data_IF_043644143235
#
_entry.id   IF_043644143235
#
_cell.length_a   1.000
_cell.length_b   1.000
_cell.length_c   1.000
_cell.angle_alpha   90.00
_cell.angle_beta   90.00
_cell.angle_gamma   90.00
#
_symmetry.space_group_name_H-M   'P 1'
#
loop_
_entity.id
_entity.type
_entity.pdbx_description
1 polymer ?
#
# COMPACT_ATOMS: atom_id res chain seq x y z
N UNK A 1 68.25 -26.23 -6.39
CA UNK A 1 68.91 -27.50 -5.87
C UNK A 1 68.18 -27.39 -4.50
N UNK A 2 67.90 -28.35 -4.77
CA UNK A 2 68.49 -30.25 -4.37
C UNK A 2 69.47 -30.26 -2.82
N UNK A 3 68.76 -31.03 -2.61
CA UNK A 3 69.12 -32.97 -1.94
C UNK A 3 68.40 -33.34 -0.83
N UNK A 4 68.02 -34.25 -1.08
CA UNK A 4 68.14 -35.84 -0.97
C UNK A 4 68.92 -36.21 0.41
N UNK A 5 68.58 -37.08 0.53
CA UNK A 5 69.28 -38.52 1.18
C UNK A 5 68.20 -39.03 2.75
N UNK A 6 67.43 -40.30 2.12
CA UNK A 6 68.25 -41.26 1.99
C UNK A 6 68.41 -42.22 3.79
N UNK A 7 67.41 -43.20 3.87
CA UNK A 7 67.54 -44.47 4.05
C UNK A 7 68.47 -45.10 5.69
N UNK A 8 68.03 -45.92 6.73
CA UNK A 8 67.55 -47.26 6.47
C UNK A 8 67.65 -47.66 7.72
N UNK A 9 67.51 -49.28 8.02
CA UNK A 9 66.28 -49.48 9.15
C UNK A 9 67.34 -49.87 10.32
N UNK A 10 66.65 -50.59 11.12
CA UNK A 10 67.17 -51.96 12.53
C UNK A 10 65.76 -52.25 12.93
N UNK A 11 65.82 -53.48 12.66
CA UNK A 11 66.02 -54.95 13.14
C UNK A 11 64.90 -55.15 14.66
N UNK A 12 63.77 -55.95 14.69
CA UNK A 12 63.04 -57.35 15.11
C UNK A 12 64.08 -57.14 16.72
N UNK A 13 63.05 -57.30 17.90
CA UNK A 13 63.74 -58.52 18.88
C UNK A 13 62.32 -58.93 19.62
N UNK A 14 62.06 -60.39 18.88
CA UNK A 14 61.16 -61.18 19.29
C UNK A 14 61.06 -61.16 21.25
N UNK A 15 60.02 -60.85 21.67
CA UNK A 15 60.05 -61.81 23.13
C UNK A 15 58.69 -62.44 23.32
N UNK A 16 58.87 -63.66 24.10
CA UNK A 16 57.79 -64.64 24.15
C UNK A 16 56.72 -64.17 25.40
N UNK A 17 55.55 -64.08 25.21
CA UNK A 17 54.76 -64.37 26.37
C UNK A 17 54.54 -65.65 26.82
N UNK A 18 54.37 -64.91 28.18
CA UNK A 18 54.11 -66.26 28.88
C UNK A 18 52.53 -66.54 29.46
N UNK A 19 52.19 -67.86 29.79
CA UNK A 19 50.46 -68.04 29.86
C UNK A 19 49.55 -67.59 30.39
N UNK A 20 50.49 -66.77 31.76
CA UNK A 20 49.73 -65.59 33.07
C UNK A 20 49.01 -64.53 32.30
N UNK A 21 49.29 -63.57 31.13
CA UNK A 21 49.26 -62.83 30.88
C UNK A 21 47.64 -63.23 29.65
N UNK A 22 47.28 -64.10 29.86
CA UNK A 22 46.20 -64.40 28.35
C UNK A 22 44.78 -64.59 29.46
N UNK A 23 44.65 -64.83 30.68
CA UNK A 23 43.34 -64.76 31.20
C UNK A 23 43.10 -63.83 32.08
N UNK A 24 44.40 -62.24 32.16
CA UNK A 24 43.88 -61.05 32.75
C UNK A 24 43.18 -60.37 31.59
N UNK A 25 43.69 -60.65 30.28
CA UNK A 25 42.85 -59.65 28.80
C UNK A 25 41.59 -60.07 28.75
N UNK A 26 41.37 -61.76 29.02
CA UNK A 26 39.69 -61.66 28.90
C UNK A 26 39.11 -61.46 29.74
N UNK A 27 39.56 -61.09 30.57
CA UNK A 27 38.21 -60.27 32.12
C UNK A 27 38.28 -58.75 31.73
N UNK A 28 39.77 -57.88 31.00
CA UNK A 28 39.36 -56.86 30.47
C UNK A 28 38.34 -56.33 29.54
N UNK A 29 38.25 -56.97 28.55
CA UNK A 29 37.30 -57.15 27.39
C UNK A 29 36.11 -57.67 27.68
N UNK A 30 35.78 -58.45 28.60
CA UNK A 30 34.40 -58.34 28.84
C UNK A 30 33.61 -57.12 29.78
N UNK A 31 34.40 -56.51 30.41
CA UNK A 31 34.23 -55.20 31.42
C UNK A 31 33.88 -53.95 30.67
N UNK A 32 34.62 -53.95 29.15
CA UNK A 32 34.84 -52.91 28.55
C UNK A 32 33.65 -52.85 27.22
N UNK A 33 33.16 -54.19 27.07
CA UNK A 33 31.88 -53.99 26.42
C UNK A 33 30.34 -54.00 26.87
N UNK A 34 30.19 -54.41 28.09
CA UNK A 34 29.02 -53.98 29.17
C UNK A 34 29.31 -52.06 29.30
N UNK A 35 30.40 -51.78 29.65
CA UNK A 35 30.58 -50.07 29.71
C UNK A 35 30.43 -49.42 28.46
N UNK A 36 30.81 -50.16 27.36
CA UNK A 36 30.32 -49.43 25.96
C UNK A 36 28.85 -49.59 25.42
N UNK A 37 27.72 -50.95 26.14
CA UNK A 37 26.53 -51.12 26.30
C UNK A 37 25.70 -50.57 26.89
N UNK A 38 26.36 -49.87 27.87
CA UNK A 38 25.75 -49.28 29.16
C UNK A 38 25.63 -47.60 28.57
N UNK A 39 26.43 -47.08 28.04
CA UNK A 39 26.62 -45.97 27.64
C UNK A 39 26.16 -45.42 26.37
N UNK A 40 26.27 -46.42 25.26
CA UNK A 40 25.20 -46.54 24.13
C UNK A 40 24.06 -46.24 24.04
N UNK A 41 23.32 -47.17 25.57
CA UNK A 41 21.73 -47.58 25.64
C UNK A 41 21.55 -45.73 26.38
N UNK A 42 22.04 -45.13 27.13
CA UNK A 42 22.40 -44.21 28.15
C UNK A 42 22.16 -42.82 27.07
N UNK A 43 23.38 -42.40 25.92
CA UNK A 43 23.26 -41.90 25.00
C UNK A 43 21.68 -42.06 23.33
N UNK A 44 21.36 -42.81 23.27
CA UNK A 44 20.10 -43.22 22.71
C UNK A 44 18.51 -43.04 23.17
N UNK A 45 18.69 -42.73 25.01
CA UNK A 45 17.82 -42.44 25.31
C UNK A 45 17.80 -41.05 25.38
N UNK A 46 19.46 -40.34 25.93
CA UNK A 46 19.24 -38.66 25.78
C UNK A 46 19.05 -38.61 24.75
N UNK A 47 19.05 -38.83 23.40
CA UNK A 47 18.94 -38.27 21.91
C UNK A 47 17.16 -37.98 21.87
N UNK A 48 16.74 -39.51 22.42
CA UNK A 48 15.16 -39.44 22.19
C UNK A 48 14.14 -38.43 23.16
N UNK A 49 15.02 -37.74 24.32
CA UNK A 49 14.46 -36.84 24.88
C UNK A 49 14.67 -35.80 24.50
N UNK A 50 15.53 -35.82 23.79
CA UNK A 50 15.78 -34.35 23.28
C UNK A 50 15.41 -34.14 21.92
N UNK A 51 15.23 -34.82 21.26
CA UNK A 51 14.35 -34.69 19.92
C UNK A 51 12.78 -34.53 20.46
N UNK A 52 12.35 -35.25 21.57
CA UNK A 52 11.13 -35.35 21.42
C UNK A 52 10.72 -33.28 22.51
N UNK A 53 11.89 -33.19 22.92
CA UNK A 53 11.92 -31.91 23.85
C UNK A 53 11.38 -30.58 22.50
N UNK A 54 12.76 -31.17 21.61
CA UNK A 54 13.01 -29.84 20.32
C UNK A 54 11.30 -30.27 19.75
N UNK A 55 10.88 -31.06 19.61
CA UNK A 55 9.48 -31.57 18.80
C UNK A 55 8.28 -30.73 19.24
N UNK A 56 8.39 -30.56 20.69
CA UNK A 56 7.45 -30.25 21.77
C UNK A 56 7.32 -28.56 21.72
N UNK A 57 8.76 -28.22 21.67
CA UNK A 57 9.44 -26.52 21.72
C UNK A 57 8.12 -26.32 20.50
N UNK A 58 8.77 -26.88 18.95
CA UNK A 58 8.52 -26.40 17.86
C UNK A 58 6.87 -26.09 17.76
N UNK A 59 6.46 -27.43 18.47
CA UNK A 59 4.29 -27.25 18.46
C UNK A 59 4.06 -26.44 19.14
N UNK A 60 4.81 -25.86 20.39
CA UNK A 60 4.52 -24.70 21.08
C UNK A 60 4.84 -23.07 20.53
N UNK A 61 5.51 -23.11 19.42
CA UNK A 61 6.10 -22.13 18.80
C UNK A 61 5.26 -21.80 17.91
N UNK A 62 4.62 -22.78 17.00
CA UNK A 62 4.09 -22.80 15.68
C UNK A 62 2.72 -22.53 16.21
N UNK A 63 2.30 -23.09 17.73
CA UNK A 63 0.69 -22.75 17.75
C UNK A 63 1.10 -21.03 18.60
N UNK A 64 2.17 -20.27 18.77
CA UNK A 64 1.97 -19.49 19.51
C UNK A 64 1.77 -18.39 18.22
N UNK A 65 2.98 -18.76 17.66
CA UNK A 65 2.54 -18.04 15.65
C UNK A 65 1.10 -17.87 15.42
N UNK A 66 0.69 -18.85 14.78
CA UNK A 66 -0.72 -19.54 14.49
C UNK A 66 -1.82 -18.55 15.25
N UNK A 67 -1.61 -18.15 16.75
CA UNK A 67 -3.13 -17.42 17.50
C UNK A 67 -2.47 -15.79 17.90
N UNK A 68 -1.38 -15.61 17.08
CA UNK A 68 -0.42 -13.66 17.11
C UNK A 68 -1.20 -14.01 15.92
N UNK A 69 -1.21 -14.56 14.71
CA UNK A 69 -1.96 -14.51 13.17
C UNK A 69 -3.34 -13.95 13.23
N UNK A 70 -4.01 -14.71 13.88
CA UNK A 70 -5.55 -15.15 14.39
C UNK A 70 -6.05 -13.81 14.97
N UNK A 71 -5.03 -13.31 15.71
CA UNK A 71 -5.41 -11.86 16.80
C UNK A 71 -5.25 -10.92 16.02
N UNK A 72 -4.44 -10.78 15.38
CA UNK A 72 -3.66 -9.81 14.03
C UNK A 72 -5.01 -10.00 13.01
N UNK A 73 -5.69 -10.75 12.40
CA UNK A 73 -6.48 -11.15 11.12
C UNK A 73 -8.24 -10.33 12.30
N UNK A 74 -8.64 -10.74 13.19
CA UNK A 74 -9.50 -10.31 14.60
C UNK A 74 -9.14 -8.75 14.29
N UNK A 75 -8.55 -8.29 14.79
CA UNK A 75 -7.89 -7.04 14.60
C UNK A 75 -8.34 -6.23 13.69
N UNK A 76 -7.61 -6.70 12.49
CA UNK A 76 -7.73 -5.71 11.12
C UNK A 76 -9.47 -6.40 10.69
N UNK A 77 -9.82 -7.32 11.32
CA UNK A 77 -11.47 -7.45 10.89
C UNK A 77 -12.38 -6.45 11.34
N UNK A 78 -12.21 -5.99 12.93
CA UNK A 78 -12.58 -5.29 13.32
C UNK A 78 -12.39 -3.74 13.46
N UNK A 79 -11.34 -3.73 12.92
CA UNK A 79 -10.70 -2.34 12.39
C UNK A 79 -11.56 -2.04 11.24
N UNK A 80 -11.67 -2.99 10.56
CA UNK A 80 -12.06 -2.78 9.17
C UNK A 80 -13.61 -2.55 9.13
N UNK A 81 -14.42 -3.26 10.39
CA UNK A 81 -15.71 -3.14 10.05
C UNK A 81 -16.21 -1.78 11.01
N UNK A 82 -15.28 -1.67 12.30
CA UNK A 82 -15.79 -0.24 12.77
C UNK A 82 -15.16 1.14 11.88
N UNK A 83 -14.33 0.61 11.11
CA UNK A 83 -14.32 2.26 9.92
C UNK A 83 -15.40 1.87 8.55
N UNK A 84 -15.92 0.79 8.18
CA UNK A 84 -16.77 0.88 7.38
C UNK A 84 -18.22 1.58 8.17
N UNK A 85 -18.55 1.46 9.16
CA UNK A 85 -19.54 1.98 10.09
C UNK A 85 -19.60 3.00 10.38
N UNK A 86 -18.09 3.34 11.09
CA UNK A 86 -17.77 5.11 10.48
C UNK A 86 -17.72 6.01 9.09
N UNK A 87 -17.89 5.10 8.44
CA UNK A 87 -17.94 5.57 6.71
C UNK A 87 -19.40 5.67 6.32
N UNK A 88 -20.82 4.89 7.17
CA UNK A 88 -21.59 4.89 7.07
C UNK A 88 -22.26 5.97 7.77
N UNK A 89 -21.90 6.73 8.73
CA UNK A 89 -21.78 7.36 9.89
C UNK A 89 -21.78 9.21 9.16
N UNK A 90 -20.64 9.38 8.46
CA UNK A 90 -20.03 9.72 7.92
C UNK A 90 -21.00 10.43 6.52
N UNK A 91 -21.34 9.58 5.67
CA UNK A 91 -22.38 9.60 4.40
C UNK A 91 -24.00 10.36 4.84
N UNK A 92 -23.65 10.02 6.05
CA UNK A 92 -25.49 10.64 6.77
C UNK A 92 -25.59 12.20 6.61
N UNK A 93 -25.95 12.54 5.94
CA UNK A 93 -26.70 14.60 5.78
C UNK A 93 -26.71 15.05 7.04
N UNK A 94 -26.34 15.67 7.40
CA UNK A 94 -26.36 16.44 9.22
C UNK A 94 -27.08 17.10 8.83
N UNK A 95 -28.45 17.53 7.50
CA UNK A 95 -29.43 18.26 7.70
C UNK A 95 -30.35 17.89 6.22
N UNK A 96 -31.64 18.45 6.23
CA UNK A 96 -32.36 18.38 5.08
C UNK A 96 -32.03 19.02 3.98
N UNK A 97 -31.11 19.66 4.10
CA UNK A 97 -30.57 20.98 3.08
C UNK A 97 -29.54 20.05 2.32
N UNK A 98 -28.72 19.66 3.32
CA UNK A 98 -27.79 18.42 2.72
C UNK A 98 -28.03 17.32 2.08
N UNK A 99 -29.21 16.85 2.30
CA UNK A 99 -29.59 15.44 1.77
C UNK A 99 -30.18 15.88 0.36
N UNK A 100 -30.98 17.04 0.11
CA UNK A 100 -30.90 17.53 -0.83
C UNK A 100 -30.29 17.46 -1.76
N UNK A 101 -29.17 18.42 -1.62
CA UNK A 101 -28.10 18.65 -2.19
C UNK A 101 -27.33 17.70 -3.14
N UNK A 102 -26.95 16.27 -1.81
CA UNK A 102 -26.45 15.12 -2.40
C UNK A 102 -26.94 14.38 -3.39
N UNK A 103 -28.89 14.80 -3.22
CA UNK A 103 -29.87 14.15 -3.70
C UNK A 103 -29.32 14.48 -5.57
N UNK A 104 -29.21 15.49 -5.50
CA UNK A 104 -28.85 16.47 -7.16
C UNK A 104 -27.66 16.25 -7.39
N UNK A 105 -26.84 16.48 -6.45
CA UNK A 105 -25.09 16.21 -6.69
C UNK A 105 -25.18 14.77 -7.66
N UNK A 106 -25.98 13.47 -7.27
CA UNK A 106 -26.01 12.42 -7.13
C UNK A 106 -26.27 12.24 -9.05
N UNK A 107 -27.46 12.78 -9.53
CA UNK A 107 -27.99 12.56 -10.63
C UNK A 107 -27.76 13.47 -11.66
N UNK A 108 -26.88 14.24 -11.26
CA UNK A 108 -25.31 15.21 -11.89
C UNK A 108 -24.61 13.98 -12.49
N UNK A 109 -24.57 13.63 -11.27
CA UNK A 109 -23.34 12.57 -11.67
C UNK A 109 -23.81 11.25 -12.62
N UNK A 110 -24.76 10.90 -12.71
CA UNK A 110 -25.68 9.92 -13.57
C UNK A 110 -25.53 10.68 -14.97
N UNK A 111 -25.83 11.78 -15.37
CA UNK A 111 -25.83 12.44 -16.42
C UNK A 111 -24.31 12.68 -17.05
N UNK A 112 -23.46 12.53 -16.28
CA UNK A 112 -22.41 12.76 -16.61
C UNK A 112 -21.67 11.54 -17.82
N UNK A 113 -22.53 10.64 -18.08
CA UNK A 113 -22.47 9.85 -18.87
C UNK A 113 -23.24 9.96 -20.24
N UNK A 114 -23.40 11.17 -20.53
CA UNK A 114 -24.31 11.64 -21.25
C UNK A 114 -23.62 12.58 -22.13
N UNK A 115 -22.20 12.86 -21.57
CA UNK A 115 -21.17 14.18 -21.38
C UNK A 115 -20.29 13.36 -22.89
N UNK A 116 -19.49 13.96 -23.28
CA UNK A 116 -18.82 13.29 -24.94
C UNK A 116 -17.18 13.59 -23.80
N UNK A 117 -16.88 13.26 -23.42
CA UNK A 117 -15.62 13.29 -22.99
C UNK A 117 -14.84 13.32 -24.21
N UNK A 118 -14.61 12.64 -25.24
CA UNK A 118 -13.09 12.92 -26.56
C UNK A 118 -13.21 14.08 -26.83
N UNK A 119 -14.38 15.05 -27.02
CA UNK A 119 -14.38 16.21 -27.12
C UNK A 119 -13.82 17.15 -26.68
N UNK A 120 -14.20 16.95 -24.95
CA UNK A 120 -13.60 18.04 -23.98
C UNK A 120 -12.25 17.64 -23.38
N UNK A 121 -11.83 16.73 -23.78
CA UNK A 121 -10.95 15.57 -22.72
C UNK A 121 -11.29 15.53 -21.49
N UNK A 122 -10.65 14.48 -20.61
CA UNK A 122 -10.16 14.35 -19.54
C UNK A 122 -9.37 15.32 -18.32
N UNK A 123 -9.71 15.70 -17.36
CA UNK A 123 -8.84 16.41 -16.41
C UNK A 123 -7.43 15.27 -16.05
N UNK A 124 -6.45 15.99 -16.15
CA UNK A 124 -5.16 15.29 -16.05
C UNK A 124 -5.25 14.74 -14.45
N UNK A 125 -4.91 13.51 -14.51
CA UNK A 125 -5.20 12.62 -13.36
C UNK A 125 -3.79 11.85 -13.46
N UNK A 126 -3.46 11.82 -11.88
CA UNK A 126 -2.34 10.87 -11.61
C UNK A 126 -2.56 10.01 -9.87
N UNK A 127 -1.13 9.38 -9.61
CA UNK A 127 -1.37 8.88 -8.34
C UNK A 127 -0.19 9.20 -7.14
N UNK A 128 -0.67 9.39 -5.92
CA UNK A 128 0.51 9.47 -5.06
C UNK A 128 1.48 8.31 -5.29
N UNK A 129 2.48 8.16 -5.25
CA UNK A 129 3.64 7.18 -5.17
C UNK A 129 4.17 7.04 -4.12
N UNK A 130 3.90 8.21 -3.04
CA UNK A 130 4.09 7.68 -1.35
C UNK A 130 3.15 8.38 -0.36
N UNK A 131 3.63 7.76 0.99
CA UNK A 131 2.29 8.36 1.41
C UNK A 131 2.89 9.93 1.79
N UNK A 132 1.48 11.22 2.21
CA UNK A 132 1.88 12.19 1.90
C UNK A 132 0.96 12.75 3.56
N UNK A 133 2.04 13.45 4.22
CA UNK A 133 1.37 13.79 5.72
C UNK A 133 0.55 15.37 5.62
N UNK A 134 0.11 15.35 6.74
CA UNK A 134 -0.89 16.62 6.57
C UNK A 134 0.17 17.76 6.52
N UNK A 135 -0.46 19.00 5.70
CA UNK A 135 0.77 20.05 5.68
C UNK A 135 2.51 19.75 4.79
N UNK A 136 2.34 18.39 4.05
CA UNK A 136 3.12 18.51 2.92
C UNK A 136 3.40 19.49 2.27
N UNK A 137 4.75 20.09 1.86
CA UNK A 137 5.04 21.18 1.09
C UNK A 137 5.26 20.11 -0.20
N UNK A 138 5.34 19.51 -0.18
CA UNK A 138 6.13 18.26 -1.58
C UNK A 138 5.10 16.96 -1.78
N UNK A 139 4.65 17.04 -2.83
CA UNK A 139 4.37 15.89 -3.63
C UNK A 139 4.48 14.76 -4.33
N UNK A 140 5.06 13.40 -4.27
CA UNK A 140 5.64 12.70 -5.00
C UNK A 140 4.35 12.22 -6.04
N UNK A 141 4.30 12.23 -6.92
CA UNK A 141 3.29 11.49 -7.93
C UNK A 141 4.15 10.44 -9.06
N UNK A 142 3.34 9.80 -9.92
CA UNK A 142 3.47 8.51 -10.53
C UNK A 142 3.89 8.71 -11.94
N UNK A 143 3.15 10.23 -12.29
CA UNK A 143 3.02 10.62 -13.37
C UNK A 143 2.55 12.57 -13.26
N UNK A 144 3.88 12.90 -13.82
CA UNK A 144 3.47 14.69 -13.73
C UNK A 144 3.33 15.10 -15.02
N UNK A 145 3.83 14.70 -15.79
CA UNK A 145 4.09 14.86 -17.30
C UNK A 145 2.94 15.77 -17.88
N UNK A 146 1.36 15.88 -17.44
CA UNK A 146 0.43 16.48 -18.09
C UNK A 146 -0.24 17.89 -17.20
N UNK A 147 0.73 17.75 -15.94
CA UNK A 147 0.96 18.93 -15.07
C UNK A 147 1.36 20.17 -15.47
N UNK A 148 0.84 21.20 -15.01
CA UNK A 148 1.50 22.74 -15.40
C UNK A 148 2.21 22.80 -14.29
N UNK A 149 3.58 23.47 -14.49
CA UNK A 149 4.65 23.91 -13.47
C UNK A 149 3.85 24.97 -11.95
N UNK A 150 2.55 25.46 -12.22
CA UNK A 150 2.12 25.88 -10.97
C UNK A 150 0.31 25.23 -11.49
N UNK A 151 0.13 25.16 -10.00
CA UNK A 151 -2.23 25.00 -10.16
C UNK A 151 -2.84 24.55 -8.96
N UNK A 152 -3.81 23.66 -9.13
CA UNK A 152 -4.43 23.14 -8.21
C UNK A 152 -4.82 21.74 -8.56
N UNK A 153 -5.22 21.14 -7.81
CA UNK A 153 -5.62 19.65 -7.34
C UNK A 153 -6.58 19.40 -6.24
N UNK A 154 -7.45 18.22 -7.06
CA UNK A 154 -8.03 17.30 -5.70
C UNK A 154 -7.30 16.17 -5.40
N UNK A 155 -6.65 15.69 -4.19
CA UNK A 155 -6.40 15.19 -3.75
C UNK A 155 -7.46 13.57 -2.72
N UNK A 156 -7.47 12.81 -3.27
CA UNK A 156 -8.82 11.83 -2.94
C UNK A 156 -8.29 10.67 -2.94
N UNK A 157 -8.77 10.13 -1.51
CA UNK A 157 -8.85 8.67 -1.43
C UNK A 157 -10.21 8.48 -0.65
N UNK A 158 -10.38 6.78 0.07
CA UNK A 158 -11.44 6.17 0.19
C UNK A 158 -12.05 7.50 1.55
N UNK A 159 -11.41 7.82 2.27
CA UNK A 159 -11.54 8.50 3.29
C UNK A 159 -12.05 10.07 3.03
N UNK A 160 -11.69 10.30 2.04
CA UNK A 160 -12.14 11.91 1.57
C UNK A 160 -11.27 12.73 0.40
N UNK A 161 -11.30 13.76 0.61
CA UNK A 161 -10.88 14.69 -0.42
C UNK A 161 -9.91 15.76 0.06
N UNK A 162 -9.08 16.09 -0.15
CA UNK A 162 -8.36 17.65 -0.03
C UNK A 162 -8.04 18.54 -1.33
N UNK A 163 -8.55 19.89 -1.52
CA UNK A 163 -8.08 20.72 -3.00
C UNK A 163 -6.87 21.23 -2.28
N UNK A 164 -5.10 21.02 -3.13
CA UNK A 164 -3.81 21.52 -3.02
C UNK A 164 -3.86 22.46 -4.27
N UNK A 165 -2.78 22.95 -3.88
CA UNK A 165 -1.93 24.04 -4.91
C UNK A 165 -0.59 23.97 -4.67
N UNK A 166 0.36 24.10 -5.75
CA UNK A 166 1.81 24.11 -6.09
C UNK A 166 2.08 25.26 -6.64
N UNK A 167 3.50 25.34 -6.34
CA UNK A 167 3.78 26.87 -7.15
C UNK A 167 5.19 26.09 -8.04
N UNK A 168 5.79 25.04 -7.92
CA UNK A 168 6.80 24.40 -8.77
C UNK A 168 6.89 23.30 -9.13
N UNK A 169 6.90 22.41 -9.98
CA UNK A 169 7.40 20.80 -10.58
C UNK A 169 9.36 20.71 -10.84
N UNK A 170 9.20 19.63 -10.03
CA UNK A 170 10.84 19.25 -10.47
C UNK A 170 10.32 17.40 -10.54
N UNK A 171 10.49 17.22 -12.57
CA UNK A 171 10.10 15.78 -12.37
C UNK A 171 9.04 15.84 -11.63
N UNK A 172 9.06 14.85 -11.29
CA UNK A 172 7.60 13.83 -11.11
C UNK A 172 6.78 14.36 -9.45
N UNK A 173 7.93 15.40 -8.79
CA UNK A 173 7.24 15.72 -7.78
C UNK A 173 6.76 17.46 -7.70
N UNK A 174 5.75 17.53 -6.94
CA UNK A 174 5.24 19.08 -7.11
C UNK A 174 5.79 20.01 -6.16
N UNK A 175 5.83 21.16 -6.30
CA UNK A 175 6.55 21.40 -4.83
C UNK A 175 6.03 22.95 -4.76
N UNK A 176 6.28 23.32 -3.08
CA UNK A 176 5.35 24.29 -2.88
C UNK A 176 4.10 24.36 -2.47
N UNK A 177 3.72 22.85 -2.28
CA UNK A 177 2.44 22.28 -1.77
C UNK A 177 1.49 23.18 -1.06
N UNK A 178 0.72 23.22 -0.62
CA UNK A 178 -0.52 23.65 0.26
C UNK A 178 -2.05 23.17 0.27
N UNK A 179 -2.52 22.84 1.22
CA UNK A 179 -3.54 22.81 1.28
C UNK A 179 -3.87 20.99 1.29
N UNK A 180 -3.32 20.01 2.38
CA UNK A 180 -3.05 18.76 2.19
C UNK A 180 -3.75 19.30 4.09
N UNK A 181 -5.09 18.55 4.27
CA UNK A 181 -5.28 18.59 4.95
C UNK A 181 -4.98 17.65 6.40
N UNK A 182 -5.02 16.51 5.70
CA UNK A 182 -4.80 14.51 6.15
C UNK A 182 -3.59 14.03 5.39
N UNK A 183 -3.69 13.01 6.81
CA UNK A 183 -2.94 12.08 5.87
C UNK A 183 -3.14 11.40 4.30
N UNK A 184 -2.80 11.35 3.40
CA UNK A 184 -3.13 9.96 2.22
C UNK A 184 -2.25 9.41 1.98
N UNK A 185 -2.74 8.14 1.73
CA UNK A 185 -1.84 7.11 1.36
C UNK A 185 -1.39 7.16 0.06
N UNK A 186 -0.10 5.83 -0.38
CA UNK A 186 -0.05 5.97 -1.40
C UNK A 186 -1.13 5.07 -2.60
N UNK A 187 -1.05 5.29 -3.62
CA UNK A 187 -2.09 5.66 -4.83
C UNK A 187 -2.79 6.28 -4.85
N UNK A 188 -3.13 7.21 -4.05
CA UNK A 188 -4.51 8.38 -3.80
C UNK A 188 -4.49 8.54 -4.95
N UNK A 189 -5.95 9.25 -5.86
CA UNK A 189 -6.15 9.67 -6.81
C UNK A 189 -5.64 11.75 -6.80
N UNK A 190 -4.93 11.97 -7.99
CA UNK A 190 -4.75 13.37 -7.47
C UNK A 190 -5.33 14.09 -8.98
N UNK A 191 -6.32 15.00 -9.32
CA UNK A 191 -6.69 15.33 -10.11
C UNK A 191 -6.53 16.56 -10.53
N UNK A 192 -5.99 17.62 -11.41
CA UNK A 192 -6.31 18.67 -11.19
C UNK A 192 -7.65 19.46 -11.41
N UNK A 193 -7.61 20.38 -10.71
CA UNK A 193 -8.75 21.01 -10.59
C UNK A 193 -8.49 22.51 -10.62
N UNK A 194 -8.67 23.35 -11.45
CA UNK A 194 -9.26 24.98 -11.51
C UNK A 194 -10.42 25.35 -11.18
N UNK A 195 -9.67 26.57 -10.29
CA UNK A 195 -11.31 27.39 -9.80
C UNK A 195 -12.05 27.97 -10.92
N UNK A 196 -12.95 26.99 -10.68
CA UNK A 196 -13.88 27.24 -12.27
C UNK A 196 -15.14 28.49 -11.79
N UNK A 197 -15.01 29.38 -10.28
CA UNK A 197 -15.88 30.51 -9.95
C UNK A 197 -14.94 31.69 -10.69
N UNK A 198 -14.01 31.54 -11.27
CA UNK A 198 -13.51 32.37 -11.82
C UNK A 198 -14.01 33.08 -13.08
N UNK A 199 -14.85 31.44 -13.77
CA UNK A 199 -16.03 32.02 -14.61
C UNK A 199 -17.32 32.90 -14.44
N UNK A 200 -17.91 33.73 -15.26
CA UNK A 200 -18.48 34.51 -14.97
C UNK A 200 -20.07 33.74 -14.76
N UNK A 201 -20.60 33.61 -13.99
CA UNK A 201 -21.84 32.98 -14.11
C UNK A 201 -21.50 31.44 -13.28
N UNK A 202 -20.08 31.06 -13.09
CA UNK A 202 -20.09 29.92 -12.34
C UNK A 202 -19.87 30.22 -10.38
N UNK A 203 -21.03 30.11 -9.94
CA UNK A 203 -20.79 30.24 -8.70
C UNK A 203 -20.03 28.49 -7.91
N UNK A 204 -20.59 28.86 -6.79
CA UNK A 204 -19.72 27.76 -6.12
C UNK A 204 -20.34 26.03 -5.74
N UNK A 205 -22.22 26.48 -6.15
CA UNK A 205 -22.90 25.35 -6.18
C UNK A 205 -22.94 25.02 -7.71
N UNK A 206 -22.46 25.60 -8.46
CA UNK A 206 -22.00 25.67 -9.80
C UNK A 206 -21.11 24.46 -10.66
N UNK A 207 -20.25 24.86 -9.24
CA UNK A 207 -18.62 24.45 -9.82
C UNK A 207 -18.70 23.12 -9.44
N UNK A 208 -20.07 22.70 -7.70
CA UNK A 208 -19.73 21.16 -7.14
C UNK A 208 -20.41 20.75 -8.24
N UNK A 209 -21.11 21.46 -9.10
CA UNK A 209 -22.03 20.32 -10.13
C UNK A 209 -21.13 20.25 -11.67
N UNK A 210 -20.37 21.03 -11.87
CA UNK A 210 -19.49 20.50 -13.08
C UNK A 210 -18.94 19.55 -12.25
N UNK A 211 -17.73 20.03 -11.28
CA UNK A 211 -16.94 19.22 -10.61
C UNK A 211 -17.61 17.63 -10.69
N UNK A 212 -18.71 17.59 -10.40
CA UNK A 212 -19.40 16.13 -10.29
C UNK A 212 -19.87 15.51 -11.43
N UNK A 213 -20.04 16.62 -12.44
CA UNK A 213 -19.94 16.05 -14.28
C UNK A 213 -18.25 15.72 -14.46
N UNK A 214 -17.54 15.84 -13.68
CA UNK A 214 -15.90 15.51 -14.57
C UNK A 214 -15.38 16.87 -15.22
N UNK A 215 -16.46 18.25 -14.95
CA UNK A 215 -15.48 18.95 -15.61
C UNK A 215 -14.90 19.81 -14.66
N UNK A 216 -13.48 19.59 -14.18
CA UNK A 216 -12.80 20.42 -13.30
C UNK A 216 -11.61 21.37 -13.64
N UNK A 217 -11.75 21.64 -14.83
CA UNK A 217 -10.34 22.60 -15.66
C UNK A 217 -11.38 23.17 -16.93
N UNK A 218 -10.78 24.85 -16.99
CA UNK A 218 -10.68 25.69 -17.64
C UNK A 218 -10.36 24.83 -19.04
N UNK A 219 -9.49 24.24 -19.37
CA UNK A 219 -9.58 23.12 -20.81
C UNK A 219 -10.57 22.82 -21.19
N UNK A 220 -11.34 22.01 -20.12
CA UNK A 220 -12.67 21.35 -20.28
C UNK A 220 -13.61 21.56 -21.00
N UNK A 221 -13.72 23.36 -20.60
CA UNK A 221 -14.81 24.17 -20.84
C UNK A 221 -14.70 24.69 -21.91
N UNK A 222 -13.50 25.29 -21.75
CA UNK A 222 -12.80 26.16 -23.31
C UNK A 222 -13.30 25.04 -25.08
N UNK A 223 -12.80 23.97 -24.37
CA UNK A 223 -13.44 22.78 -25.72
C UNK A 223 -14.68 22.39 -25.95
N UNK A 224 -15.54 22.88 -24.99
CA UNK A 224 -17.29 22.60 -25.55
C UNK A 224 -17.36 23.44 -26.67
N UNK A 225 -17.98 22.71 -27.74
CA UNK A 225 -19.21 22.83 -28.80
C UNK A 225 -20.46 23.18 -28.29
N UNK A 226 -21.30 24.08 -29.34
CA UNK A 226 -22.45 24.34 -29.01
C UNK A 226 -22.98 22.80 -28.20
N UNK A 227 -23.42 21.54 -29.00
CA UNK A 227 -23.51 21.12 -28.50
C UNK A 227 -23.44 20.14 -27.12
N UNK A 228 -22.46 20.05 -26.84
CA UNK A 228 -21.93 19.75 -25.27
C UNK A 228 -22.23 20.98 -24.65
N UNK A 229 -22.28 22.46 -24.76
CA UNK A 229 -22.95 23.75 -23.76
C UNK A 229 -24.26 23.53 -23.79
N UNK A 230 -25.63 22.57 -24.58
CA UNK A 230 -26.51 22.52 -24.25
C UNK A 230 -26.80 20.99 -23.17
N UNK A 231 -25.86 20.33 -23.48
CA UNK A 231 -25.65 18.82 -22.66
C UNK A 231 -25.33 19.16 -21.15
N UNK A 232 -24.16 19.96 -21.35
CA UNK A 232 -24.12 20.34 -19.74
C UNK A 232 -25.04 21.34 -19.30
N UNK A 233 -25.28 22.23 -19.76
CA UNK A 233 -26.56 23.19 -19.07
C UNK A 233 -27.86 22.65 -18.97
N UNK A 234 -28.44 21.06 -18.91
CA UNK A 234 -28.93 20.37 -19.08
C UNK A 234 -28.92 19.52 -17.68
N UNK A 235 -27.59 19.29 -17.83
CA UNK A 235 -26.92 17.99 -17.25
C UNK A 235 -27.01 18.12 -15.38
N UNK A 236 -26.45 20.06 -15.52
CA UNK A 236 -26.37 20.48 -14.33
C UNK A 236 -27.76 21.55 -13.42
N UNK A 237 -28.45 20.73 -14.27
CA UNK A 237 -30.05 21.28 -14.34
C UNK A 237 -29.86 23.10 -13.69
N UNK A 238 -29.83 23.66 -14.52
CA UNK A 238 -29.10 25.11 -14.55
C UNK A 238 -30.78 26.12 -15.64
N UNK A 239 -30.65 26.95 -15.49
CA UNK A 239 -31.49 27.67 -16.24
C UNK A 239 -31.20 27.68 -17.73
N UNK A 240 -32.09 27.07 -18.60
CA UNK A 240 -31.83 26.87 -20.03
C UNK A 240 -31.02 28.19 -20.67
N UNK A 241 -30.32 27.46 -21.44
CA UNK A 241 -29.09 28.42 -22.49
C UNK A 241 -28.38 29.25 -21.78
N UNK A 242 -27.67 29.06 -20.31
CA UNK A 242 -27.41 29.85 -19.43
C UNK A 242 -25.82 29.77 -19.68
N UNK A 243 -25.43 28.71 -20.06
CA UNK A 243 -24.07 28.29 -20.33
C UNK A 243 -23.61 28.86 -21.06
N UNK A 244 -24.20 29.26 -22.23
CA UNK A 244 -24.18 29.75 -23.80
C UNK A 244 -24.47 31.26 -23.61
N UNK A 245 -25.19 31.55 -23.15
CA UNK A 245 -25.87 32.95 -22.92
C UNK A 245 -24.51 33.78 -22.00
N UNK A 246 -23.66 33.30 -21.00
CA UNK A 246 -23.23 33.78 -20.34
C UNK A 246 -21.79 33.72 -20.87
N UNK A 247 -21.39 33.13 -21.69
CA UNK A 247 -19.94 32.76 -22.84
C UNK A 247 -18.98 32.29 -22.46
N UNK A 248 -19.32 30.94 -21.47
CA UNK A 248 -18.42 30.17 -20.71
C UNK A 248 -17.29 29.65 -21.01
N UNK A 249 -17.20 29.35 -22.62
CA UNK A 249 -16.69 28.90 -23.22
C UNK A 249 -15.50 29.70 -24.45
N UNK A 250 -15.81 31.30 -24.02
CA UNK A 250 -15.43 32.38 -24.46
C UNK A 250 -14.39 33.31 -23.49
N UNK A 251 -14.66 33.23 -22.20
CA UNK A 251 -13.78 33.29 -21.46
C UNK A 251 -12.62 32.64 -21.13
#
# INVERSE_FOLDING_TARGET
>A
PAAKAEEKPVKAAEKEETPAVKEAVKEADKKDDDAKKATAKAEEKAAKEAEEAEAKKKAEEEAAAAALLAKEEEEKAAKKKAEAEAKKKAKKPASPKEAKKQEELQRVKERAKSIDFKVIGKASSTKLKSEVKKGAKTLEVADASEFADSGSAQITDDEGSSVIAWTGKDGNTLTGVSGVKRVYGAASIVVVKDDLQVIKGVGPFIEEKLNALGITTYRQIANMNAKLEKQVNEAIEFFPGRVARDQWVAQ
#
